data_IF_731307204296
#
_entry.id   IF_731307204296
#
_cell.length_a   1.000
_cell.length_b   1.000
_cell.length_c   1.000
_cell.angle_alpha   90.00
_cell.angle_beta   90.00
_cell.angle_gamma   90.00
#
_symmetry.space_group_name_H-M   'P 1'
#
loop_
_entity.id
_entity.type
_entity.pdbx_description
1 polymer ?
#
# COMPACT_ATOMS: atom_id res chain seq x y z
N UNK A 1 -19.10 13.58 -5.93
CA UNK A 1 -17.87 14.20 -5.63
C UNK A 1 -18.71 14.45 -3.91
N UNK A 2 -17.85 13.33 -3.09
CA UNK A 2 -18.47 13.13 -1.53
C UNK A 2 -17.15 14.60 -1.04
N UNK A 3 -18.25 15.32 -0.61
CA UNK A 3 -18.16 16.54 0.47
C UNK A 3 -16.85 16.29 1.40
N UNK A 4 -15.41 16.75 1.54
CA UNK A 4 -14.94 16.79 2.09
C UNK A 4 -14.65 17.45 3.73
N UNK A 5 -15.02 17.59 4.33
CA UNK A 5 -15.21 17.89 5.52
C UNK A 5 -13.92 19.09 6.04
N UNK A 6 -14.33 19.93 6.36
CA UNK A 6 -13.08 21.20 7.16
C UNK A 6 -13.21 20.76 8.67
N UNK A 7 -11.91 21.02 9.07
CA UNK A 7 -11.75 21.15 10.78
C UNK A 7 -10.92 22.58 10.88
N UNK A 8 -11.48 23.38 12.10
CA UNK A 8 -11.26 24.46 12.17
C UNK A 8 -10.73 24.71 13.63
N UNK A 9 -8.85 24.65 13.39
CA UNK A 9 -8.14 24.99 14.40
C UNK A 9 -7.66 26.07 14.99
N UNK A 10 -8.20 26.47 16.31
CA UNK A 10 -7.62 27.72 16.63
C UNK A 10 -6.00 27.96 17.77
N UNK A 11 -5.40 28.46 17.09
CA UNK A 11 -3.69 28.35 17.20
C UNK A 11 -3.54 29.98 17.98
N UNK A 12 -2.43 30.47 18.85
CA UNK A 12 -2.34 31.53 19.39
C UNK A 12 -1.54 32.74 18.28
N UNK A 13 -1.59 32.08 17.18
CA UNK A 13 -1.77 33.30 15.30
C UNK A 13 -2.77 33.54 15.17
N UNK A 14 -4.51 32.41 15.44
CA UNK A 14 -5.08 33.18 15.09
C UNK A 14 -6.08 31.39 14.76
N UNK A 15 -7.25 31.50 13.72
CA UNK A 15 -7.85 30.55 13.49
C UNK A 15 -7.63 29.77 12.12
N UNK A 16 -6.85 28.40 12.09
CA UNK A 16 -6.50 28.06 10.53
C UNK A 16 -7.39 26.77 10.17
N UNK A 17 -7.85 26.54 8.65
CA UNK A 17 -9.01 25.91 8.18
C UNK A 17 -7.98 25.07 7.39
N UNK A 18 -8.62 23.75 8.06
CA UNK A 18 -7.82 22.56 7.27
C UNK A 18 -9.28 21.37 6.41
N UNK A 19 -9.04 21.07 5.12
CA UNK A 19 -9.76 19.92 4.94
C UNK A 19 -8.97 18.26 5.75
N UNK A 20 -9.82 17.53 5.79
CA UNK A 20 -9.40 16.61 6.79
C UNK A 20 -8.16 15.60 6.48
N UNK A 21 -7.98 15.38 5.23
CA UNK A 21 -6.86 14.97 4.88
C UNK A 21 -5.43 15.72 5.37
N UNK A 22 -5.50 17.07 4.81
CA UNK A 22 -4.47 18.01 5.18
C UNK A 22 -4.24 18.08 6.67
N UNK A 23 -5.39 17.86 7.51
CA UNK A 23 -5.23 17.95 8.92
C UNK A 23 -4.28 16.39 9.17
N UNK A 24 -4.99 15.25 8.83
CA UNK A 24 -4.37 14.18 8.80
C UNK A 24 -2.64 14.25 8.72
N UNK A 25 -2.05 14.93 7.74
CA UNK A 25 -1.09 14.54 6.79
C UNK A 25 -0.38 15.49 8.04
N UNK A 26 -0.55 16.33 8.88
CA UNK A 26 0.35 17.54 9.96
C UNK A 26 0.46 16.48 11.41
N UNK A 27 -0.71 15.11 11.42
CA UNK A 27 -0.01 13.84 12.02
C UNK A 27 0.65 12.67 11.25
N UNK A 28 1.30 13.21 10.33
CA UNK A 28 1.79 12.00 9.90
C UNK A 28 1.33 11.14 8.97
N UNK A 29 -0.21 11.29 8.92
CA UNK A 29 -1.36 10.05 8.59
C UNK A 29 -1.34 10.43 6.94
N UNK A 30 -1.27 9.21 5.49
CA UNK A 30 -1.43 9.41 4.81
C UNK A 30 -2.65 8.21 4.61
N UNK A 31 -3.36 8.38 3.56
CA UNK A 31 -4.58 7.58 3.88
C UNK A 31 -4.84 7.02 1.94
N UNK A 32 -4.36 5.15 1.61
CA UNK A 32 -5.28 5.02 0.46
C UNK A 32 -6.35 4.88 0.72
N UNK A 33 -7.55 5.14 -0.02
CA UNK A 33 -8.64 5.10 0.28
C UNK A 33 -9.52 4.75 -0.93
N UNK A 34 -8.89 4.39 -2.29
CA UNK A 34 -9.24 4.05 -3.38
C UNK A 34 -8.37 2.99 -4.61
N UNK A 35 -8.53 2.72 -5.29
CA UNK A 35 -8.33 1.81 -6.48
C UNK A 35 -6.30 2.48 -6.75
N UNK A 36 -5.47 2.23 -6.58
CA UNK A 36 -3.89 2.71 -6.87
C UNK A 36 -4.27 2.89 -8.50
N UNK A 37 -3.60 4.00 -9.01
CA UNK A 37 -3.43 4.53 -9.96
C UNK A 37 -2.15 5.86 -9.99
N UNK A 38 -2.19 5.95 -11.40
CA UNK A 38 -1.31 7.55 -11.26
C UNK A 38 -1.27 8.28 -10.98
N UNK A 39 -2.41 8.94 -10.62
CA UNK A 39 -3.00 10.34 -9.84
C UNK A 39 -3.11 9.64 -7.93
N UNK A 40 -3.75 8.81 -7.84
CA UNK A 40 -3.17 8.46 -6.28
C UNK A 40 -1.98 8.10 -5.95
N UNK A 41 -1.04 7.03 -6.86
CA UNK A 41 0.36 7.03 -6.73
C UNK A 41 1.18 8.27 -6.97
N UNK A 42 0.50 9.12 -7.58
CA UNK A 42 1.36 10.70 -7.43
C UNK A 42 1.31 11.59 -6.17
N UNK A 43 -0.04 11.25 -5.82
CA UNK A 43 -0.32 12.49 -4.38
C UNK A 43 0.37 11.56 -3.30
N UNK A 44 0.63 10.26 -2.88
CA UNK A 44 0.76 9.60 -1.94
C UNK A 44 2.48 9.39 -1.88
N UNK A 45 3.28 9.61 -3.35
CA UNK A 45 4.88 9.95 -3.16
C UNK A 45 4.75 11.25 -3.20
N UNK A 46 4.45 11.98 -3.29
CA UNK A 46 4.51 13.78 -2.78
C UNK A 46 4.61 13.80 -1.41
N UNK A 47 3.18 12.95 -0.47
CA UNK A 47 2.99 12.95 0.87
C UNK A 47 4.11 12.37 1.27
N UNK A 48 4.58 10.96 1.11
CA UNK A 48 5.92 10.64 1.77
C UNK A 48 7.32 11.58 1.73
N UNK A 49 7.04 12.39 -0.02
CA UNK A 49 8.50 13.11 -0.04
C UNK A 49 8.37 13.97 0.92
N UNK A 50 7.48 15.12 1.30
CA UNK A 50 6.92 16.11 2.09
C UNK A 50 7.24 15.73 3.35
N UNK A 51 6.91 15.02 4.18
CA UNK A 51 6.63 14.02 5.41
C UNK A 51 8.35 13.82 5.83
N UNK A 52 8.84 13.39 4.84
CA UNK A 52 10.59 12.79 5.02
C UNK A 52 11.31 13.92 5.17
N UNK A 53 11.11 15.49 4.18
CA UNK A 53 11.55 16.29 4.76
C UNK A 53 10.98 17.25 5.90
N UNK A 54 10.37 17.08 6.28
CA UNK A 54 9.53 18.03 7.61
C UNK A 54 10.66 17.06 8.51
N UNK A 55 10.33 15.37 8.75
CA UNK A 55 11.18 15.26 9.94
C UNK A 55 11.37 13.37 9.81
N UNK A 56 12.69 13.38 9.17
CA UNK A 56 12.80 11.67 8.48
C UNK A 56 13.21 10.94 9.66
N UNK A 57 13.10 10.80 11.15
CA UNK A 57 13.85 10.22 12.19
C UNK A 57 11.75 9.70 12.74
N UNK A 58 11.04 10.81 11.94
CA UNK A 58 9.70 10.00 12.79
C UNK A 58 8.72 9.28 11.74
N UNK A 59 7.96 8.34 12.31
CA UNK A 59 7.81 7.29 11.59
C UNK A 59 6.17 8.21 10.70
N UNK A 60 5.86 7.63 9.37
CA UNK A 60 4.83 7.67 8.85
C UNK A 60 3.72 6.46 8.39
N UNK A 61 2.65 7.08 9.15
CA UNK A 61 1.05 6.43 9.33
C UNK A 61 0.57 6.26 7.70
N UNK A 62 0.77 5.36 7.10
CA UNK A 62 0.22 4.98 6.03
C UNK A 62 -1.19 3.80 5.87
N UNK A 63 -2.40 4.75 6.21
CA UNK A 63 -3.79 3.46 5.75
C UNK A 63 -4.24 3.08 4.46
N UNK A 64 -4.41 2.21 4.69
CA UNK A 64 -4.73 1.46 3.66
C UNK A 64 -6.11 0.94 3.47
N UNK A 65 -7.02 1.01 2.66
CA UNK A 65 -8.12 0.19 2.42
C UNK A 65 -8.52 0.39 0.69
N UNK A 66 -7.90 -0.25 0.24
CA UNK A 66 -7.63 -0.10 -1.81
C UNK A 66 -8.11 -1.56 -1.90
N UNK A 67 -8.80 -1.67 -3.50
CA UNK A 67 -8.88 -2.79 -3.91
C UNK A 67 -7.78 -3.26 -4.83
N UNK A 68 -6.69 -2.17 -4.70
CA UNK A 68 -5.58 -2.49 -5.38
C UNK A 68 -5.45 -1.62 -6.80
N UNK A 69 -5.01 -2.29 -7.88
CA UNK A 69 -5.06 -1.41 -9.30
C UNK A 69 -3.60 -1.77 -9.85
N UNK A 70 -3.05 -0.25 -10.43
CA UNK A 70 -2.24 -0.30 -11.56
C UNK A 70 -0.62 -1.23 -10.50
N UNK A 71 -0.09 -2.10 -11.10
CA UNK A 71 0.86 -2.25 -10.41
C UNK A 71 1.94 -1.61 -11.03
N UNK A 72 2.17 -0.58 -12.15
CA UNK A 72 3.30 0.17 -11.93
C UNK A 72 3.12 1.68 -11.09
N UNK A 73 2.26 2.07 -11.32
CA UNK A 73 1.68 3.20 -9.81
C UNK A 73 1.92 2.58 -8.51
N UNK A 74 1.41 1.63 -8.22
CA UNK A 74 1.89 0.92 -6.93
C UNK A 74 3.37 0.94 -6.87
N UNK A 75 4.12 -0.05 -7.22
CA UNK A 75 5.88 -0.02 -7.56
C UNK A 75 6.32 1.58 -7.47
N UNK A 76 5.53 2.84 -7.93
CA UNK A 76 6.14 3.94 -7.82
C UNK A 76 6.31 4.41 -6.22
N UNK A 77 5.05 3.67 -5.35
CA UNK A 77 4.72 4.07 -3.98
C UNK A 77 5.65 3.28 -3.49
N UNK A 78 5.51 2.05 -3.85
CA UNK A 78 6.35 1.03 -3.05
C UNK A 78 8.12 2.05 -2.94
N UNK A 79 9.06 2.22 -4.16
CA UNK A 79 10.04 2.38 -4.09
C UNK A 79 10.31 3.78 -3.21
N UNK A 80 9.22 4.50 -3.00
CA UNK A 80 9.29 5.87 -2.17
C UNK A 80 9.48 5.15 -0.95
N UNK A 81 8.13 4.44 -0.37
CA UNK A 81 8.61 3.66 1.02
C UNK A 81 9.88 3.39 1.36
N UNK A 82 10.32 2.75 0.16
CA UNK A 82 11.75 2.32 0.60
C UNK A 82 13.10 2.96 0.70
N UNK A 83 12.81 4.15 -0.30
CA UNK A 83 13.77 5.10 -0.52
C UNK A 83 14.23 6.63 -0.02
N UNK A 84 12.96 6.67 1.23
CA UNK A 84 12.49 7.70 2.06
C UNK A 84 13.52 6.80 3.41
N UNK A 85 14.41 7.77 4.44
CA UNK A 85 14.57 7.44 5.58
C UNK A 85 13.77 7.02 6.77
N UNK A 86 12.81 7.73 6.59
CA UNK A 86 11.34 7.60 7.69
C UNK A 86 10.52 6.38 7.63
N UNK A 87 10.21 5.33 8.77
CA UNK A 87 9.99 4.17 8.51
C UNK A 87 8.47 4.47 8.10
N UNK A 88 7.85 3.88 7.12
CA UNK A 88 6.45 3.76 7.04
C UNK A 88 5.95 2.50 7.76
N UNK A 89 4.96 3.22 8.64
CA UNK A 89 3.89 2.12 9.12
C UNK A 89 2.81 1.89 8.46
N UNK A 90 2.60 0.24 7.94
CA UNK A 90 1.45 0.67 7.12
C UNK A 90 0.11 -0.29 8.07
N UNK A 91 -1.05 0.05 7.66
CA UNK A 91 -2.29 -0.47 8.35
C UNK A 91 -3.27 -0.52 7.45
N UNK A 92 -4.03 -1.67 7.49
CA UNK A 92 -5.29 -2.44 6.80
C UNK A 92 -6.42 -2.03 7.63
N UNK A 93 -7.78 -1.04 6.60
CA UNK A 93 -8.65 -0.62 7.50
C UNK A 93 -9.46 -0.98 6.47
N UNK A 94 -10.56 -2.21 6.78
CA UNK A 94 -11.53 -2.59 6.35
C UNK A 94 -10.60 -3.41 4.70
N UNK A 95 -10.34 -3.41 3.35
CA UNK A 95 -9.71 -3.90 2.76
C UNK A 95 -8.33 -3.75 2.41
N UNK A 96 -7.34 -4.55 1.78
CA UNK A 96 -6.17 -4.62 1.43
C UNK A 96 -5.95 -5.63 0.57
N UNK A 97 -6.38 -5.21 -1.32
CA UNK A 97 -6.47 -6.44 -2.08
C UNK A 97 -4.92 -6.19 -3.28
N UNK A 98 -4.60 -7.06 -3.61
CA UNK A 98 -3.54 -7.33 -4.68
C UNK A 98 -2.53 -6.13 -4.64
N UNK A 99 -1.88 -4.94 -5.38
CA UNK A 99 -1.33 -4.18 -4.80
C UNK A 99 -1.47 -3.34 -3.56
N UNK A 100 -2.38 -3.34 -2.84
CA UNK A 100 -3.35 -2.58 -1.73
C UNK A 100 -2.55 -3.75 -0.74
N UNK A 101 -2.61 -5.11 -0.47
CA UNK A 101 -2.06 -6.00 0.25
C UNK A 101 -0.37 -5.88 -0.24
N UNK A 102 -0.28 -5.54 -1.14
CA UNK A 102 1.66 -5.55 -1.67
C UNK A 102 1.74 -4.05 -1.08
N UNK A 103 1.37 -3.18 -0.85
CA UNK A 103 1.75 -2.27 -0.18
C UNK A 103 1.81 -2.37 1.43
N UNK A 104 0.32 -2.89 1.61
CA UNK A 104 0.63 -3.16 3.24
C UNK A 104 1.29 -4.37 3.91
N UNK A 105 2.59 -5.11 3.19
CA UNK A 105 3.23 -6.04 3.48
C UNK A 105 4.53 -5.60 3.04
N UNK A 106 4.34 -4.24 2.72
CA UNK A 106 6.30 -3.52 2.28
C UNK A 106 6.13 -2.52 3.42
N UNK A 107 5.47 -2.43 4.26
CA UNK A 107 5.81 -1.51 5.42
C UNK A 107 6.98 -1.81 6.59
N UNK A 108 7.80 -0.99 7.03
CA UNK A 108 9.09 -1.75 7.85
C UNK A 108 8.16 -2.82 8.70
N UNK A 109 9.29 -3.61 8.83
CA UNK A 109 9.28 -4.93 9.96
C UNK A 109 8.91 -4.82 11.58
N UNK A 110 7.51 -5.26 11.45
CA UNK A 110 7.15 -4.82 13.07
C UNK A 110 6.03 -3.74 12.83
N UNK A 111 5.93 -2.94 12.05
CA UNK A 111 4.95 -1.74 11.87
C UNK A 111 3.99 -2.00 10.89
N UNK A 112 3.78 -3.41 10.28
CA UNK A 112 3.02 -3.61 9.35
C UNK A 112 1.75 -4.02 10.31
N UNK A 113 0.64 -3.40 10.21
CA UNK A 113 -0.70 -3.50 10.91
C UNK A 113 -1.79 -4.11 10.43
N UNK A 114 -2.75 -5.09 11.07
CA UNK A 114 -4.47 -4.65 10.54
C UNK A 114 -5.44 -4.21 11.74
N UNK A 115 -6.57 -4.34 11.38
CA UNK A 115 -7.60 -3.92 12.23
C UNK A 115 -8.08 -5.04 12.04
N UNK A 116 -9.19 -5.76 13.33
CA UNK A 116 -9.33 -7.35 13.29
C UNK A 116 -10.50 -7.41 12.03
N UNK A 117 -10.75 -6.98 11.76
CA UNK A 117 -11.89 -7.33 10.92
C UNK A 117 -11.84 -6.71 9.43
N UNK A 118 -10.62 -6.35 8.96
CA UNK A 118 -9.69 -5.99 7.67
C UNK A 118 -9.47 -7.94 7.41
N UNK A 119 -9.58 -7.97 5.86
CA UNK A 119 -9.68 -8.62 4.67
C UNK A 119 -8.20 -8.48 3.90
N UNK A 120 -7.13 -9.45 3.57
CA UNK A 120 -6.50 -8.95 3.16
C UNK A 120 -6.27 -10.08 1.72
N UNK A 121 -6.22 -9.40 0.48
CA UNK A 121 -6.22 -10.72 -0.72
C UNK A 121 -4.60 -10.12 -1.33
N UNK A 122 -4.27 -11.36 -1.64
CA UNK A 122 -2.84 -11.82 -2.51
C UNK A 122 -3.51 -12.37 -3.95
N UNK A 123 -3.08 -12.14 -5.03
CA UNK A 123 -3.08 -12.97 -6.53
C UNK A 123 -2.32 -12.35 -7.16
N UNK A 124 -1.65 -13.16 -8.50
CA UNK A 124 -0.78 -12.61 -9.93
C UNK A 124 -1.44 -11.21 -10.54
N UNK A 125 -0.40 -10.47 -10.93
CA UNK A 125 -0.96 -9.74 -11.49
C UNK A 125 -1.57 -9.95 -12.70
N UNK A 126 -3.01 -9.35 -13.45
CA UNK A 126 -3.66 -9.76 -14.66
C UNK A 126 -3.19 -8.25 -15.78
N UNK A 127 -3.22 -8.68 -16.55
CA UNK A 127 -3.17 -7.90 -17.70
C UNK A 127 -3.76 -8.47 -19.69
N UNK A 128 -3.54 -7.82 -20.22
CA UNK A 128 -3.84 -8.35 -21.52
C UNK A 128 -3.13 -7.54 -22.54
N UNK A 129 -3.51 -7.87 -24.03
CA UNK A 129 -2.85 -7.48 -25.54
C UNK A 129 -3.35 -7.72 -26.22
N UNK A 130 -3.35 -6.83 -27.30
CA UNK A 130 -4.40 -6.79 -28.50
C UNK A 130 -3.46 -6.47 -29.54
N UNK A 131 -3.23 -6.85 -30.51
CA UNK A 131 -2.30 -6.34 -31.49
C UNK A 131 -1.76 -7.50 -32.60
N UNK A 132 -0.33 -7.14 -33.29
CA UNK A 132 0.45 -8.51 -33.61
C UNK A 132 1.08 -9.30 -33.01
N UNK A 133 1.61 -10.06 -33.56
CA UNK A 133 1.89 -11.27 -32.74
C UNK A 133 3.13 -10.95 -31.82
N UNK A 134 4.02 -10.27 -32.52
CA UNK A 134 5.22 -9.77 -31.48
C UNK A 134 4.62 -8.93 -30.00
N UNK A 135 3.64 -8.00 -30.70
CA UNK A 135 3.54 -6.85 -30.01
C UNK A 135 3.05 -7.82 -28.60
N UNK A 136 2.10 -8.74 -28.78
CA UNK A 136 1.43 -10.27 -27.57
C UNK A 136 2.77 -10.56 -27.13
N UNK A 137 3.81 -10.99 -28.00
CA UNK A 137 4.43 -11.62 -26.73
C UNK A 137 5.37 -10.77 -25.71
N UNK A 138 5.87 -9.76 -26.47
CA UNK A 138 6.35 -8.00 -25.65
C UNK A 138 6.04 -8.41 -24.69
N UNK A 139 4.40 -8.07 -24.62
CA UNK A 139 3.92 -7.36 -23.29
C UNK A 139 3.19 -8.59 -22.32
N UNK A 140 3.10 -10.43 -22.96
CA UNK A 140 3.40 -11.22 -22.19
C UNK A 140 4.86 -11.35 -21.12
N UNK A 141 5.53 -11.37 -21.44
CA UNK A 141 6.94 -11.14 -21.30
C UNK A 141 7.08 -10.11 -19.82
N UNK A 142 6.67 -9.21 -20.00
CA UNK A 142 6.60 -7.83 -19.29
C UNK A 142 5.41 -8.46 -18.49
N UNK A 143 4.50 -9.34 -18.35
CA UNK A 143 3.43 -9.59 -17.35
C UNK A 143 4.48 -10.61 -16.44
N UNK A 144 5.18 -11.57 -17.21
CA UNK A 144 5.34 -12.78 -15.99
C UNK A 144 7.29 -11.84 -15.73
N UNK A 145 7.31 -11.14 -16.11
CA UNK A 145 8.76 -10.61 -15.33
C UNK A 145 7.93 -9.80 -13.61
N UNK A 146 6.96 -9.12 -14.30
CA UNK A 146 6.46 -8.14 -13.30
C UNK A 146 6.13 -9.49 -12.63
N UNK A 147 5.26 -9.89 -12.62
CA UNK A 147 4.48 -11.38 -11.56
C UNK A 147 6.10 -11.91 -10.97
N UNK A 148 6.99 -12.15 -11.92
CA UNK A 148 8.50 -12.52 -10.81
C UNK A 148 8.87 -11.57 -9.75
N UNK A 149 8.93 -10.54 -9.93
CA UNK A 149 9.67 -9.44 -9.23
C UNK A 149 8.24 -9.36 -7.94
N UNK A 150 6.97 -9.08 -8.30
CA UNK A 150 6.17 -9.24 -7.12
C UNK A 150 6.02 -10.08 -6.10
N UNK A 151 6.51 -11.71 -6.89
CA UNK A 151 6.46 -12.86 -6.06
C UNK A 151 7.53 -12.43 -4.90
N UNK A 152 9.00 -12.24 -5.85
CA UNK A 152 10.22 -12.07 -4.82
C UNK A 152 10.19 -11.12 -3.58
N UNK A 153 9.56 -9.84 -4.10
CA UNK A 153 9.25 -9.16 -3.15
C UNK A 153 8.59 -9.30 -1.73
N UNK A 154 7.17 -10.03 -2.12
CA UNK A 154 6.36 -10.84 -1.06
C UNK A 154 6.89 -11.86 -0.48
N UNK A 155 7.85 -12.58 -1.55
CA UNK A 155 8.53 -13.56 -0.39
C UNK A 155 9.96 -12.93 0.44
N UNK A 156 10.64 -11.95 0.95
CA UNK A 156 10.99 -11.53 1.18
C UNK A 156 10.18 -10.58 2.22
N UNK A 157 9.19 -10.07 1.43
CA UNK A 157 8.17 -9.47 3.40
C UNK A 157 7.62 -10.58 4.28
N UNK A 158 7.40 -11.21 4.01
CA UNK A 158 6.76 -12.51 4.21
C UNK A 158 7.70 -13.57 5.18
N UNK A 159 9.14 -13.65 5.02
CA UNK A 159 9.83 -15.03 4.88
C UNK A 159 8.96 -16.30 4.48
N UNK A 160 8.39 -15.93 3.03
CA UNK A 160 8.20 -17.56 3.01
C UNK A 160 8.96 -17.60 2.05
N UNK A 161 9.23 -19.09 1.22
CA UNK A 161 9.57 -19.42 0.00
C UNK A 161 9.44 -18.71 -1.16
N UNK A 162 9.37 -18.28 -2.48
CA UNK A 162 9.11 -17.58 -3.68
C UNK A 162 8.16 -18.68 -4.09
N UNK A 163 8.50 -19.98 -4.17
CA UNK A 163 7.70 -21.56 -4.94
C UNK A 163 6.60 -21.01 -4.34
N UNK A 164 6.34 -20.87 -2.91
CA UNK A 164 4.85 -20.44 -1.98
C UNK A 164 4.55 -19.47 -2.87
N UNK A 165 4.82 -17.88 -2.23
CA UNK A 165 4.36 -17.10 -2.83
C UNK A 165 3.03 -17.65 -4.16
N UNK A 166 3.95 -17.83 -4.87
CA UNK A 166 3.52 -18.10 -6.24
C UNK A 166 2.81 -19.27 -6.51
N UNK A 167 2.23 -20.10 -6.10
CA UNK A 167 1.40 -21.08 -5.49
C UNK A 167 0.06 -20.12 -4.95
N UNK A 168 0.30 -19.56 -3.82
CA UNK A 168 -0.74 -18.82 -3.41
C UNK A 168 -0.94 -17.18 -4.16
N UNK A 169 -0.50 -17.08 -4.57
CA UNK A 169 -1.03 -15.72 -5.35
C UNK A 169 -1.35 -16.47 -6.91
N UNK A 170 -1.57 -18.04 -7.51
CA UNK A 170 -2.21 -18.09 -8.53
C UNK A 170 -3.43 -18.09 -8.92
N UNK A 171 -4.47 -17.70 -7.49
CA UNK A 171 -5.87 -16.76 -7.61
C UNK A 171 -5.69 -16.16 -6.78
N UNK A 172 -6.83 -15.50 -5.94
CA UNK A 172 -7.33 -14.88 -5.14
C UNK A 172 -7.40 -15.42 -3.93
N UNK A 173 -6.62 -14.90 -3.18
CA UNK A 173 -6.13 -15.77 -1.72
C UNK A 173 -6.50 -14.58 -0.59
N UNK A 174 -7.92 -14.97 -0.21
CA UNK A 174 -8.34 -14.01 0.88
C UNK A 174 -7.94 -14.52 2.45
N UNK A 175 -7.66 -13.74 3.29
CA UNK A 175 -7.01 -13.79 4.49
C UNK A 175 -7.80 -12.87 5.26
N UNK A 176 -8.36 -13.22 6.58
CA UNK A 176 -8.41 -12.24 7.54
C UNK A 176 -7.32 -11.92 8.49
N UNK A 177 -7.22 -11.09 9.04
CA UNK A 177 -6.47 -10.15 9.74
C UNK A 177 -5.57 -11.29 10.07
N UNK A 178 -5.73 -12.03 11.47
CA UNK A 178 -5.16 -13.16 11.69
C UNK A 178 -4.56 -13.81 11.15
N UNK A 179 -5.25 -14.41 9.77
CA UNK A 179 -4.25 -15.36 9.00
C UNK A 179 -3.53 -14.37 8.08
N UNK A 180 -3.72 -13.08 7.91
CA UNK A 180 -2.42 -12.35 7.04
C UNK A 180 -1.09 -12.01 8.01
N UNK A 181 -1.93 -12.13 9.57
CA UNK A 181 -0.42 -12.18 10.82
C UNK A 181 0.11 -13.59 10.50
N UNK A 182 -0.47 -14.70 10.47
CA UNK A 182 -0.28 -15.65 10.25
C UNK A 182 0.87 -15.87 9.41
N UNK A 183 0.56 -15.51 7.90
CA UNK A 183 1.28 -15.54 6.42
C UNK A 183 2.67 -14.80 6.95
N UNK A 184 2.28 -13.64 7.12
CA UNK A 184 3.84 -12.64 7.43
C UNK A 184 3.18 -11.69 6.57
N UNK A 185 2.38 -11.32 6.27
CA UNK A 185 1.86 -10.17 5.53
C UNK A 185 1.49 -8.78 6.38
N UNK A 186 1.16 -9.02 7.65
CA UNK A 186 1.33 -8.32 8.66
C UNK A 186 2.01 -8.98 10.07
N UNK A 187 2.52 -7.61 10.84
CA UNK A 187 2.90 -7.66 11.74
C UNK A 187 2.10 -8.32 12.67
N UNK A 188 1.13 -7.30 13.12
CA UNK A 188 0.19 -7.20 14.12
C UNK A 188 -1.07 -7.25 13.67
N UNK A 189 -1.72 -7.78 14.40
CA UNK A 189 -3.42 -7.40 14.29
C UNK A 189 -3.65 -6.38 15.49
N UNK A 190 -4.37 -5.33 15.44
CA UNK A 190 -4.39 -4.51 16.56
C UNK A 190 -6.09 -4.10 16.85
N UNK A 191 -6.21 -4.19 18.25
CA UNK A 191 -8.11 -4.19 18.82
C UNK A 191 -8.31 -2.98 19.25
N UNK A 192 -7.08 -1.96 19.59
CA UNK A 192 -7.00 -0.80 19.97
C UNK A 192 -5.77 -0.41 20.34
N UNK A 193 -6.01 1.56 19.92
CA UNK A 193 -4.81 2.24 19.94
C UNK A 193 -4.52 2.82 21.01
#
# INVERSE_FOLDING_TARGET
>A
MSLVPYVVEQTNRGERSYDIFSRLLNDRIIMLSEEVNDTTASLIVAQLLYLEAQDPDKDIQFYINSPGGSVTAGLAIYDTMQYIKADVSTICVGLAASMGAFLLSSGAKGKRLALPNSEIMIHQPSGGSQGQCTDIQIQARQILRIKDRLNHILAENTGKPVETIAEDCERDNFMTAEEAQAYGLVDKVIYKR
#
